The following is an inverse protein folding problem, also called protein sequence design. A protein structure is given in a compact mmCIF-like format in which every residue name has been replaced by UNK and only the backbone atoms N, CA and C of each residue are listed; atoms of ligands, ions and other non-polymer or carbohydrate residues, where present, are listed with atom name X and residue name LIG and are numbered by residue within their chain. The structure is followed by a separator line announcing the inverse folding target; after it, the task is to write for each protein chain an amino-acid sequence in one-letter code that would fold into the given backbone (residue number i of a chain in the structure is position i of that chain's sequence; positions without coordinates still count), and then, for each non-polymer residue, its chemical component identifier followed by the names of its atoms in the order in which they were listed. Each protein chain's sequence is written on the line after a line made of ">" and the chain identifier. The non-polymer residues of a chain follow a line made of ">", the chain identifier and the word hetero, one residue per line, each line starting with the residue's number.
data_IF_213900153567
#
_entry.id   IF_213900153567
#
_cell.length_a   1.000
_cell.length_b   1.000
_cell.length_c   1.000
_cell.angle_alpha   90.00
_cell.angle_beta   90.00
_cell.angle_gamma   90.00
#
_symmetry.space_group_name_H-M   'P 1'
#
loop_
_entity.id
_entity.type
_entity.pdbx_description
1 polymer ?
#
# COMPACT_ATOMS: atom_id res chain seq x y z
N UNK A 1 -21.01 57.13 27.69
CA UNK A 1 -21.20 55.95 26.20
C UNK A 1 -20.14 55.99 25.66
N UNK A 2 -19.38 57.33 25.21
CA UNK A 2 -18.46 57.21 24.00
C UNK A 2 -16.77 56.75 24.97
N UNK A 3 -17.01 56.28 26.12
CA UNK A 3 -15.42 55.96 26.92
C UNK A 3 -15.94 54.40 26.71
N UNK A 4 -17.15 53.91 26.84
CA UNK A 4 -17.18 52.32 27.18
C UNK A 4 -17.03 51.69 25.48
N UNK A 5 -17.38 52.51 24.70
CA UNK A 5 -17.19 52.03 22.87
C UNK A 5 -15.69 51.66 22.66
N UNK A 6 -15.12 52.73 22.69
CA UNK A 6 -13.22 53.12 22.69
C UNK A 6 -12.94 51.81 23.46
N UNK A 7 -13.26 51.81 24.55
CA UNK A 7 -12.68 50.23 25.22
C UNK A 7 -13.11 49.21 24.51
N UNK A 8 -13.99 49.13 24.41
CA UNK A 8 -14.52 47.93 23.79
C UNK A 8 -13.90 47.59 22.62
N UNK A 9 -13.43 48.65 21.56
CA UNK A 9 -12.76 48.23 20.44
C UNK A 9 -11.70 48.26 20.51
N UNK A 10 -10.83 48.57 21.60
CA UNK A 10 -9.24 48.08 21.89
C UNK A 10 -9.44 46.88 22.77
N UNK A 11 -10.31 46.14 22.76
CA UNK A 11 -10.45 44.25 23.54
C UNK A 11 -10.48 43.91 21.95
N UNK A 12 -11.25 44.17 21.37
CA UNK A 12 -11.59 43.55 20.12
C UNK A 12 -10.48 43.38 18.88
N UNK A 13 -9.40 44.63 18.98
CA UNK A 13 -8.63 45.06 18.23
C UNK A 13 -7.26 43.98 19.09
N UNK A 14 -7.43 44.12 20.23
CA UNK A 14 -6.32 43.04 20.84
C UNK A 14 -6.68 41.56 21.02
N UNK A 15 -7.81 41.25 20.77
CA UNK A 15 -7.80 39.81 20.17
C UNK A 15 -8.01 39.61 19.02
N UNK A 16 -8.07 40.40 18.11
CA UNK A 16 -7.50 40.26 16.57
C UNK A 16 -6.36 40.03 16.60
N UNK A 17 -5.40 40.53 17.12
CA UNK A 17 -4.02 40.69 16.72
C UNK A 17 -3.32 39.49 17.27
N UNK A 18 -3.84 38.89 18.53
CA UNK A 18 -3.74 38.03 18.99
C UNK A 18 -3.77 36.55 18.52
N UNK A 19 -5.03 36.55 17.66
CA UNK A 19 -5.87 35.74 16.71
C UNK A 19 -4.53 35.91 15.56
N UNK A 20 -4.42 36.55 15.27
CA UNK A 20 -3.68 37.01 14.04
C UNK A 20 -2.01 36.33 14.27
N UNK A 21 -1.32 36.62 15.15
CA UNK A 21 -0.31 36.38 15.64
C UNK A 21 -0.50 34.60 16.11
N UNK A 22 -1.34 33.87 16.20
CA UNK A 22 -1.68 33.02 16.60
C UNK A 22 -2.03 31.94 15.13
N UNK A 23 -2.64 32.49 14.50
CA UNK A 23 -2.54 32.26 12.80
C UNK A 23 -1.29 31.89 12.07
N UNK A 24 -0.31 33.20 12.45
CA UNK A 24 1.06 33.10 11.75
C UNK A 24 1.87 31.98 12.80
N UNK A 25 1.38 32.16 13.47
CA UNK A 25 2.73 30.90 14.35
C UNK A 25 1.89 29.83 13.85
N UNK A 26 1.12 29.25 13.49
CA UNK A 26 0.74 28.61 12.93
C UNK A 26 0.75 27.88 11.62
N UNK A 27 0.96 29.42 10.36
CA UNK A 27 1.83 29.23 9.53
C UNK A 27 3.22 29.30 9.09
N UNK A 28 4.15 29.67 10.31
CA UNK A 28 5.22 29.89 10.03
C UNK A 28 5.88 28.98 10.70
N UNK A 29 5.02 27.60 11.45
CA UNK A 29 5.13 26.27 11.50
C UNK A 29 5.57 25.56 10.42
N UNK A 30 4.93 25.87 9.06
CA UNK A 30 4.88 25.19 8.15
C UNK A 30 6.24 25.63 7.28
N UNK A 31 7.10 25.65 7.82
CA UNK A 31 8.62 25.29 7.24
C UNK A 31 8.57 24.01 7.27
N UNK A 32 8.25 22.99 6.45
CA UNK A 32 8.44 21.14 6.28
C UNK A 32 10.01 21.24 6.47
N UNK A 33 10.02 20.71 7.98
CA UNK A 33 11.12 20.08 8.37
C UNK A 33 11.01 18.86 7.98
N UNK A 34 10.71 18.67 7.16
CA UNK A 34 11.09 16.82 6.66
C UNK A 34 12.14 16.48 7.66
N UNK A 35 12.38 16.58 8.78
CA UNK A 35 12.65 15.58 9.94
C UNK A 35 12.61 14.09 9.50
N UNK A 36 13.16 13.73 8.58
CA UNK A 36 13.37 12.36 8.09
C UNK A 36 13.75 12.05 9.47
N UNK A 37 14.34 10.53 10.10
CA UNK A 37 15.26 10.44 10.94
C UNK A 37 16.59 10.97 10.27
N UNK A 38 17.29 11.60 11.37
CA UNK A 38 18.39 11.56 11.02
C UNK A 38 19.42 10.77 10.51
N UNK A 39 20.11 10.79 9.29
CA UNK A 39 20.76 9.90 8.18
C UNK A 39 21.41 9.34 9.49
N UNK A 40 22.10 9.75 10.67
CA UNK A 40 22.74 9.11 11.42
C UNK A 40 21.89 7.79 12.25
N UNK A 41 20.31 8.28 12.38
CA UNK A 41 19.86 7.04 13.20
C UNK A 41 18.98 6.13 12.27
N UNK A 42 19.00 6.11 11.09
CA UNK A 42 19.01 5.61 10.57
C UNK A 42 20.15 4.33 9.56
N UNK A 43 21.60 4.84 9.40
CA UNK A 43 22.81 4.54 9.37
C UNK A 43 23.14 3.42 10.49
N UNK A 44 22.76 3.96 11.82
CA UNK A 44 22.74 3.41 13.27
C UNK A 44 21.90 2.34 13.06
N UNK A 45 20.57 2.09 12.87
CA UNK A 45 19.77 1.29 12.23
C UNK A 45 20.28 -0.04 11.48
N UNK A 46 20.94 0.48 10.25
CA UNK A 46 21.64 -0.90 9.46
C UNK A 46 22.68 -1.40 10.18
N UNK A 47 23.46 -0.76 10.31
CA UNK A 47 24.59 -1.49 11.15
C UNK A 47 24.35 -2.50 12.12
N UNK A 48 23.34 -2.13 12.78
CA UNK A 48 22.80 -2.73 13.81
C UNK A 48 21.70 -4.09 13.65
N UNK A 49 21.38 -4.09 12.07
CA UNK A 49 20.41 -4.92 11.32
C UNK A 49 20.89 -5.55 10.76
N UNK A 50 22.41 -5.18 10.40
CA UNK A 50 23.07 -5.70 9.06
C UNK A 50 22.48 -6.06 8.38
N UNK A 51 22.20 -4.73 7.71
CA UNK A 51 20.89 -4.85 6.28
C UNK A 51 21.96 -4.05 5.27
N UNK A 52 21.88 -4.13 4.17
CA UNK A 52 22.19 -3.59 2.93
C UNK A 52 21.59 -2.32 2.22
N UNK A 53 20.22 -1.96 2.97
CA UNK A 53 19.69 -1.06 2.63
C UNK A 53 17.94 -1.05 3.62
N UNK A 54 17.70 0.20 3.88
CA UNK A 54 16.09 0.34 4.92
C UNK A 54 15.76 1.30 4.35
N UNK A 55 15.84 2.57 3.25
CA UNK A 55 15.81 3.27 2.48
C UNK A 55 16.68 4.62 2.44
N UNK A 56 16.04 5.32 0.76
CA UNK A 56 17.59 5.73 0.28
C UNK A 56 18.45 5.81 0.66
N UNK A 57 18.91 4.14 0.47
CA UNK A 57 20.09 3.89 1.06
C UNK A 57 20.71 3.20 -0.33
N UNK A 58 21.30 3.73 -1.34
CA UNK A 58 22.56 3.38 -2.46
C UNK A 58 22.50 2.18 -2.39
N UNK A 59 21.65 1.45 -2.92
CA UNK A 59 21.29 0.74 -3.87
C UNK A 59 22.18 1.73 -5.28
N UNK A 60 22.96 1.38 -5.93
CA UNK A 60 23.74 2.11 -7.15
C UNK A 60 22.57 2.12 -7.92
N UNK A 61 22.33 3.18 -9.28
CA UNK A 61 21.14 3.60 -9.78
C UNK A 61 20.94 2.36 -10.69
N UNK A 62 21.66 1.10 -10.63
CA UNK A 62 21.81 -0.18 -11.34
C UNK A 62 20.57 -1.45 -10.88
N UNK A 63 20.76 -1.07 -9.46
CA UNK A 63 20.25 -1.89 -8.32
C UNK A 63 19.02 -1.42 -7.81
N UNK A 64 18.45 -2.53 -7.17
CA UNK A 64 17.13 -2.28 -6.57
C UNK A 64 17.25 -3.18 -5.11
N UNK A 65 16.60 -2.33 -3.45
CA UNK A 65 16.74 -3.05 -2.52
C UNK A 65 15.48 -3.98 -2.43
N UNK A 66 15.87 -5.23 -2.34
CA UNK A 66 15.06 -6.44 -1.86
C UNK A 66 15.32 -7.21 -1.14
N UNK A 67 14.37 -7.59 0.19
CA UNK A 67 14.79 -7.86 1.00
C UNK A 67 15.71 -7.80 1.91
N UNK A 68 15.83 -6.12 1.59
CA UNK A 68 16.94 -5.81 2.46
C UNK A 68 18.63 -6.09 1.87
N UNK A 69 18.51 -6.43 0.95
CA UNK A 69 19.87 -6.42 -0.22
C UNK A 69 19.43 -5.57 -1.28
N UNK A 70 20.52 -5.16 -1.81
CA UNK A 70 20.83 -4.46 -3.33
C UNK A 70 21.26 -5.77 -4.19
N UNK A 71 19.69 -5.90 -4.99
CA UNK A 71 19.99 -7.02 -6.16
C UNK A 71 20.38 -6.12 -7.91
N UNK A 72 20.75 -6.68 -8.73
CA UNK A 72 20.83 -5.73 -10.26
C UNK A 72 19.47 -5.81 -10.84
N UNK A 73 19.03 -4.53 -11.54
CA UNK A 73 17.86 -4.38 -11.67
C UNK A 73 17.72 -5.14 -13.06
N UNK A 74 18.83 -5.47 -13.54
CA UNK A 74 18.46 -6.56 -14.88
C UNK A 74 18.33 -8.10 -14.52
N UNK A 75 18.23 -8.57 -12.60
CA UNK A 75 18.00 -9.67 -12.69
C UNK A 75 16.52 -9.91 -11.89
N UNK A 76 15.84 -8.61 -11.97
CA UNK A 76 14.32 -8.39 -11.56
C UNK A 76 13.45 -8.93 -12.36
N UNK A 77 12.50 -9.28 -12.60
CA UNK A 77 11.46 -9.49 -13.45
C UNK A 77 10.29 -9.05 -12.34
N UNK A 78 9.96 -7.52 -12.78
CA UNK A 78 8.76 -7.09 -12.11
C UNK A 78 7.48 -7.21 -13.24
N UNK A 79 7.93 -7.72 -14.10
CA UNK A 79 6.67 -8.00 -15.07
C UNK A 79 6.15 -9.26 -15.00
N UNK A 80 6.63 -10.33 -14.40
CA UNK A 80 6.13 -11.34 -14.13
C UNK A 80 4.61 -11.59 -13.92
N UNK A 81 4.32 -12.62 -14.49
CA UNK A 81 2.14 -12.59 -14.61
C UNK A 81 2.03 -13.90 -14.40
N UNK A 82 1.17 -14.43 -13.53
CA UNK A 82 0.59 -16.37 -13.15
C UNK A 82 -0.44 -16.04 -13.61
N UNK A 83 -0.33 -17.43 -14.52
CA UNK A 83 -2.22 -17.70 -15.00
C UNK A 83 -3.00 -18.18 -13.55
N UNK A 84 -4.24 -17.84 -13.23
CA UNK A 84 -4.65 -18.12 -12.30
C UNK A 84 -5.29 -19.68 -12.92
N UNK A 85 -5.77 -19.99 -13.96
CA UNK A 85 -5.85 -21.24 -14.54
C UNK A 85 -4.43 -22.38 -14.54
N UNK A 86 -4.53 -23.89 -14.44
CA UNK A 86 -3.75 -24.34 -14.61
C UNK A 86 -4.33 -25.68 -15.35
N UNK A 87 -2.91 -26.77 -16.16
CA UNK A 87 -3.37 -27.68 -16.87
C UNK A 87 -4.67 -28.91 -16.25
N UNK A 88 -4.50 -28.73 -14.66
CA UNK A 88 -5.44 -29.76 -14.38
C UNK A 88 -7.13 -29.18 -14.18
N UNK A 89 -6.85 -27.52 -13.60
CA UNK A 89 -7.86 -26.72 -13.67
C UNK A 89 -7.90 -25.50 -14.52
N UNK A 90 -8.91 -25.65 -15.21
CA UNK A 90 -9.40 -24.67 -16.29
C UNK A 90 -10.14 -23.83 -15.81
N UNK A 91 -9.84 -22.55 -16.06
CA UNK A 91 -10.99 -21.16 -15.72
C UNK A 91 -12.38 -21.19 -16.77
N UNK A 92 -13.49 -21.20 -16.72
CA UNK A 92 -14.33 -21.39 -18.00
C UNK A 92 -15.52 -19.87 -17.54
N UNK A 93 -15.68 -19.68 -18.54
CA UNK A 93 -17.39 -19.14 -18.74
C UNK A 93 -17.96 -19.61 -17.45
N UNK A 94 -18.77 -18.51 -16.23
CA UNK A 94 -19.31 -19.39 -15.32
C UNK A 94 -18.78 -19.72 -14.02
N UNK A 95 -17.40 -20.01 -14.13
CA UNK A 95 -16.58 -20.63 -12.87
C UNK A 95 -16.34 -19.09 -12.07
N UNK A 96 -15.91 -19.50 -11.03
CA UNK A 96 -15.16 -18.89 -9.68
C UNK A 96 -13.70 -18.24 -10.26
N UNK A 97 -12.91 -17.01 -10.31
CA UNK A 97 -11.64 -17.38 -10.68
C UNK A 97 -10.44 -17.64 -9.85
N UNK A 98 -11.18 -18.07 -8.84
CA UNK A 98 -10.38 -18.65 -7.31
C UNK A 98 -9.91 -20.33 -7.66
N UNK A 99 -11.04 -20.74 -8.66
CA UNK A 99 -11.51 -22.11 -8.55
C UNK A 99 -9.92 -22.54 -8.87
N UNK A 100 -9.02 -22.30 -9.49
CA UNK A 100 -7.84 -23.05 -9.60
C UNK A 100 -6.69 -22.30 -8.65
N UNK A 101 -6.91 -21.49 -8.54
CA UNK A 101 -5.68 -20.44 -7.79
C UNK A 101 -6.60 -19.51 -7.02
N UNK A 102 -6.11 -19.62 -5.61
CA UNK A 102 -7.17 -18.55 -4.65
C UNK A 102 -6.04 -17.54 -3.83
N UNK A 103 -4.89 -18.02 -4.11
CA UNK A 103 -3.61 -17.27 -2.87
C UNK A 103 -2.35 -17.44 -3.91
N UNK A 104 -2.06 -16.13 -4.17
CA UNK A 104 -0.72 -15.85 -4.36
C UNK A 104 0.25 -15.82 -3.48
N UNK A 105 1.57 -15.87 -3.92
CA UNK A 105 2.37 -15.52 -2.59
C UNK A 105 4.05 -15.84 -3.37
N UNK A 106 4.76 -15.35 -2.68
CA UNK A 106 6.20 -15.05 -3.67
C UNK A 106 6.70 -16.31 -4.03
N UNK A 107 6.19 -17.31 -4.11
CA UNK A 107 6.36 -18.41 -4.70
C UNK A 107 5.63 -18.55 -6.29
N UNK A 108 4.94 -17.50 -6.77
CA UNK A 108 4.26 -17.45 -7.74
C UNK A 108 4.28 -15.91 -8.53
N UNK A 109 5.09 -14.99 -7.48
CA UNK A 109 5.29 -14.05 -7.74
C UNK A 109 6.66 -13.15 -7.02
N UNK A 110 8.12 -13.74 -7.24
CA UNK A 110 9.14 -13.40 -6.35
C UNK A 110 9.42 -11.89 -5.67
N UNK A 111 9.88 -11.03 -7.30
CA UNK A 111 9.98 -9.41 -6.87
C UNK A 111 8.51 -8.84 -6.10
N UNK A 112 7.25 -8.89 -6.76
CA UNK A 112 6.38 -8.40 -6.40
C UNK A 112 5.53 -8.41 -5.14
N UNK A 113 6.15 -9.59 -4.92
CA UNK A 113 5.39 -10.41 -3.44
C UNK A 113 6.72 -10.49 -2.62
N UNK A 114 7.68 -10.07 -2.33
CA UNK A 114 9.00 -10.67 -1.63
C UNK A 114 8.43 -9.75 -0.28
N UNK A 115 9.23 -10.80 0.79
CA UNK A 115 8.50 -10.11 2.14
C UNK A 115 9.57 -9.11 2.69
N UNK A 116 9.29 -8.53 3.36
CA UNK A 116 9.60 -7.55 4.17
C UNK A 116 10.31 -7.92 5.64
N UNK A 117 10.72 -6.48 6.14
CA UNK A 117 10.87 -6.57 7.98
C UNK A 117 11.05 -4.53 7.81
N UNK A 118 10.38 -4.72 9.08
CA UNK A 118 10.79 -3.96 9.95
C UNK A 118 11.78 -4.01 11.24
N UNK A 119 12.10 -2.93 11.58
CA UNK A 119 13.12 -3.23 13.01
C UNK A 119 12.99 -2.13 13.96
N UNK A 120 13.42 -2.36 15.65
CA UNK A 120 13.33 -1.30 16.21
C UNK A 120 14.39 -1.97 17.35
N UNK A 121 14.72 -0.96 18.02
CA UNK A 121 15.53 -0.62 18.94
C UNK A 121 15.10 -0.77 20.65
N UNK A 122 14.89 -1.88 21.28
CA UNK A 122 14.09 -1.67 22.77
C UNK A 122 15.13 -1.95 23.28
N UNK A 123 15.79 -1.29 24.44
CA UNK A 123 16.82 -1.09 25.41
C UNK A 123 18.15 -2.08 24.66
N UNK A 124 18.63 -1.33 23.60
CA UNK A 124 19.90 -1.33 22.91
C UNK A 124 19.68 -2.89 22.34
N UNK A 125 18.48 -3.66 21.87
CA UNK A 125 18.51 -4.91 21.63
C UNK A 125 17.38 -5.37 20.16
N UNK A 126 18.16 -5.26 19.30
CA UNK A 126 17.36 -5.28 17.76
C UNK A 126 16.02 -5.63 17.62
N UNK A 127 15.00 -5.71 17.62
CA UNK A 127 13.54 -6.39 17.18
C UNK A 127 12.98 -6.25 16.05
N UNK A 128 12.98 -7.33 15.40
CA UNK A 128 12.38 -7.94 13.60
C UNK A 128 11.35 -7.70 13.96
N UNK A 129 10.17 -7.18 13.20
CA UNK A 129 9.27 -7.35 12.27
C UNK A 129 9.03 -7.85 11.29
N UNK A 130 8.61 -8.92 10.59
CA UNK A 130 8.42 -9.74 9.33
C UNK A 130 6.97 -9.38 8.99
N UNK A 131 7.01 -8.83 7.61
CA UNK A 131 5.98 -9.07 7.17
C UNK A 131 5.82 -9.63 5.94
N UNK A 132 5.11 -10.39 5.08
CA UNK A 132 4.87 -11.33 3.56
C UNK A 132 3.64 -10.71 3.05
N UNK A 133 3.46 -10.19 2.10
CA UNK A 133 2.60 -9.78 0.88
C UNK A 133 1.96 -11.07 0.40
N UNK A 134 0.57 -11.32 0.13
CA UNK A 134 -0.20 -12.18 -0.94
C UNK A 134 -1.17 -11.32 -1.61
N UNK A 135 -1.29 -11.81 -2.77
CA UNK A 135 -2.67 -11.54 -3.62
C UNK A 135 -3.75 -12.89 -3.27
N UNK A 136 -4.83 -12.15 -2.57
CA UNK A 136 -6.04 -13.54 -2.69
C UNK A 136 -7.41 -13.14 -3.75
N UNK A 137 -7.63 -14.22 -4.72
CA UNK A 137 -8.26 -14.00 -5.43
C UNK A 137 -9.82 -14.09 -5.03
N UNK A 138 -10.49 -13.00 -5.42
CA UNK A 138 -11.81 -13.16 -5.28
C UNK A 138 -12.76 -14.55 -5.91
N UNK A 139 -13.85 -14.38 -5.09
CA UNK A 139 -14.73 -15.69 -5.99
C UNK A 139 -15.77 -14.70 -7.21
N UNK A 140 -15.36 -13.46 -7.72
CA UNK A 140 -15.98 -13.11 -9.02
C UNK A 140 -15.80 -14.24 -9.64
N UNK A 141 -16.96 -13.94 -10.53
CA UNK A 141 -17.51 -14.66 -12.14
C UNK A 141 -16.78 -14.63 -13.50
N UNK A 142 -16.26 -15.49 -14.24
CA UNK A 142 -16.71 -15.02 -15.73
C UNK A 142 -18.01 -15.06 -16.18
N UNK A 143 -18.25 -13.84 -16.65
CA UNK A 143 -19.98 -13.79 -17.03
C UNK A 143 -20.02 -13.80 -18.62
N UNK A 144 -21.02 -13.88 -19.06
CA UNK A 144 -21.10 -14.13 -20.56
C UNK A 144 -22.77 -13.23 -20.66
N UNK A 145 -22.74 -11.87 -21.38
CA UNK A 145 -24.17 -11.20 -22.22
C UNK A 145 -23.82 -10.68 -23.18
N UNK A 146 -24.84 -10.84 -24.06
CA UNK A 146 -24.88 -10.31 -25.28
C UNK A 146 -23.36 -10.52 -26.47
N UNK A 147 -23.00 -11.60 -26.28
CA UNK A 147 -21.35 -12.28 -26.79
C UNK A 147 -20.11 -11.39 -26.22
N UNK A 148 -20.78 -10.75 -25.49
CA UNK A 148 -19.33 -10.09 -24.81
C UNK A 148 -18.66 -11.22 -23.40
N UNK A 149 -17.80 -11.54 -22.78
CA UNK A 149 -17.14 -11.63 -21.63
C UNK A 149 -16.56 -10.64 -20.93
N UNK A 150 -17.12 -10.81 -19.48
CA UNK A 150 -16.56 -9.74 -18.75
C UNK A 150 -16.37 -10.53 -17.16
N UNK A 151 -15.77 -9.80 -16.10
CA UNK A 151 -15.31 -10.20 -15.16
C UNK A 151 -16.40 -9.00 -14.22
N UNK A 152 -17.64 -8.83 -13.86
CA UNK A 152 -18.24 -8.16 -12.20
C UNK A 152 -17.50 -7.84 -11.34
N UNK A 153 -17.39 -6.73 -10.85
CA UNK A 153 -16.43 -6.41 -9.77
C UNK A 153 -17.95 -5.95 -8.40
N UNK A 154 -18.51 -6.45 -7.34
CA UNK A 154 -18.66 -5.68 -6.74
C UNK A 154 -18.21 -5.33 -5.43
N UNK A 155 -18.47 -4.19 -4.86
CA UNK A 155 -18.25 -3.67 -3.56
C UNK A 155 -17.61 -4.49 -2.75
N UNK A 156 -18.55 -5.25 -2.08
CA UNK A 156 -18.13 -6.53 -1.07
C UNK A 156 -17.43 -7.79 -1.33
N UNK A 157 -17.05 -7.68 -2.83
CA UNK A 157 -16.62 -8.61 -4.03
C UNK A 157 -15.27 -8.34 -4.79
N UNK A 158 -13.99 -8.27 -4.01
CA UNK A 158 -13.07 -7.58 -4.67
C UNK A 158 -12.69 -8.53 -5.75
N UNK A 159 -12.60 -8.26 -6.89
CA UNK A 159 -11.60 -9.14 -7.79
C UNK A 159 -10.51 -9.88 -7.36
N UNK A 160 -9.75 -8.91 -6.85
CA UNK A 160 -8.80 -9.59 -5.22
C UNK A 160 -7.99 -8.62 -4.84
N UNK A 161 -7.38 -8.74 -3.52
CA UNK A 161 -7.55 -8.32 -2.49
C UNK A 161 -5.90 -8.56 -2.16
N UNK A 162 -5.02 -7.33 -2.02
CA UNK A 162 -3.60 -7.48 -1.56
C UNK A 162 -3.26 -7.25 -0.24
N UNK A 163 -2.81 -8.29 0.78
CA UNK A 163 -2.59 -8.26 2.15
C UNK A 163 -1.46 -8.27 2.55
N UNK A 164 -0.92 -7.21 3.41
CA UNK A 164 0.12 -7.41 3.81
C UNK A 164 -0.41 -8.02 5.63
N UNK A 165 0.83 -9.05 5.71
CA UNK A 165 1.01 -10.08 7.39
C UNK A 165 1.62 -9.83 8.02
N UNK A 166 1.57 -8.92 8.94
CA UNK A 166 2.57 -8.89 10.05
C UNK A 166 2.54 -10.34 10.62
N UNK A 167 3.83 -11.06 11.07
CA UNK A 167 4.32 -12.09 11.89
C UNK A 167 4.36 -11.42 13.55
N UNK A 168 3.99 -10.45 13.93
CA UNK A 168 3.93 -9.33 14.99
C UNK A 168 3.30 -8.51 15.02
N UNK A 169 2.31 -8.35 15.21
CA UNK A 169 1.80 -6.73 15.50
C UNK A 169 2.68 -5.60 15.60
N UNK A 170 2.39 -4.56 14.76
CA UNK A 170 2.92 -3.31 15.09
C UNK A 170 2.32 -2.28 15.07
N UNK A 171 2.70 -1.43 16.21
CA UNK A 171 2.70 -0.14 16.50
C UNK A 171 3.17 0.88 15.78
N UNK A 172 2.32 1.17 14.85
CA UNK A 172 2.49 2.22 13.59
C UNK A 172 2.59 3.52 14.42
N UNK A 173 2.10 4.06 15.64
CA UNK A 173 2.50 4.98 16.22
C UNK A 173 3.65 5.61 16.91
N UNK A 174 4.96 4.44 17.14
CA UNK A 174 6.12 4.02 17.75
C UNK A 174 7.28 4.94 16.82
N UNK A 175 7.50 5.84 17.33
CA UNK A 175 9.02 6.57 16.70
C UNK A 175 9.51 5.74 16.03
N UNK A 176 10.13 4.67 16.71
CA UNK A 176 10.79 4.06 15.92
C UNK A 176 10.38 3.21 14.42
N UNK A 177 8.94 2.91 14.31
CA UNK A 177 8.49 2.36 13.06
C UNK A 177 8.00 3.51 12.13
N UNK A 178 7.45 4.89 12.61
CA UNK A 178 8.05 5.91 11.69
C UNK A 178 9.34 6.22 10.94
N UNK A 179 9.39 7.37 9.70
CA UNK A 179 10.91 6.61 8.90
C UNK A 179 10.98 5.39 8.45
N UNK A 180 10.51 4.24 8.91
CA UNK A 180 10.96 2.99 8.10
C UNK A 180 10.61 2.87 6.49
N UNK A 181 10.67 1.91 6.21
CA UNK A 181 10.26 1.61 4.58
C UNK A 181 9.36 0.55 4.48
N UNK A 182 8.42 0.72 4.48
CA UNK A 182 7.13 -0.54 4.00
C UNK A 182 7.19 -1.08 2.83
N UNK A 183 7.49 -1.87 2.03
CA UNK A 183 7.26 -2.65 0.70
C UNK A 183 5.57 -2.58 0.37
N UNK A 184 5.90 -2.08 -0.85
CA UNK A 184 4.28 -2.53 -1.27
C UNK A 184 4.15 -2.63 -2.91
N UNK A 185 3.92 -4.05 -2.95
CA UNK A 185 3.64 -4.33 -4.46
C UNK A 185 5.01 -4.14 -5.63
N UNK A 186 6.37 -4.01 -4.63
CA UNK A 186 7.45 -4.02 -5.52
C UNK A 186 7.99 -2.02 -4.77
N UNK A 187 7.08 -0.80 -4.73
CA UNK A 187 7.72 -0.30 -3.96
C UNK A 187 7.71 0.49 -2.55
N UNK A 188 8.51 0.86 -2.44
CA UNK A 188 9.29 1.47 -1.29
C UNK A 188 8.26 2.79 -0.55
N UNK A 189 7.49 2.32 0.22
CA UNK A 189 6.74 3.41 1.16
C UNK A 189 7.40 3.65 2.54
N UNK A 190 7.94 5.24 2.74
CA UNK A 190 7.82 5.48 3.97
C UNK A 190 7.39 5.90 4.83
N UNK A 191 6.98 5.08 6.09
CA UNK A 191 5.99 5.65 7.55
C UNK A 191 6.03 6.69 8.21
N UNK A 192 4.92 7.40 7.69
CA UNK A 192 5.55 8.99 8.08
C UNK A 192 5.28 9.27 9.54
N UNK A 193 6.09 10.52 10.18
CA UNK A 193 5.63 10.80 11.25
C UNK A 193 3.98 10.91 11.89
N UNK A 194 2.94 11.18 11.39
CA UNK A 194 1.76 11.28 11.32
C UNK A 194 1.40 10.12 11.84
N UNK A 195 1.71 9.08 11.26
CA UNK A 195 0.96 7.21 11.59
C UNK A 195 0.97 7.20 12.64
N UNK A 196 -0.03 6.18 12.54
CA UNK A 196 -0.70 5.98 13.79
C UNK A 196 -1.54 4.30 13.52
N UNK A 197 -1.92 3.61 14.80
CA UNK A 197 -2.71 2.53 14.42
C UNK A 197 -4.04 2.73 13.82
N UNK A 198 -4.81 4.13 13.90
CA UNK A 198 -5.68 4.32 13.21
C UNK A 198 -5.64 5.01 12.07
N UNK A 199 -4.70 5.57 11.58
CA UNK A 199 -4.51 6.12 10.15
C UNK A 199 -2.94 5.84 9.82
N UNK A 200 -2.30 4.97 8.92
CA UNK A 200 -0.98 4.63 8.56
C UNK A 200 -1.17 5.36 7.04
N UNK A 201 0.18 6.97 7.07
CA UNK A 201 0.63 7.73 6.92
C UNK A 201 2.10 7.76 5.73
N UNK A 202 1.49 7.25 4.48
CA UNK A 202 3.04 6.73 3.67
C UNK A 202 3.25 7.43 3.54
N UNK A 203 4.79 7.61 2.83
CA UNK A 203 5.01 8.55 1.77
C UNK A 203 6.14 7.65 0.54
N UNK A 204 5.38 8.23 -1.00
CA UNK A 204 6.54 8.42 -1.97
C UNK A 204 6.23 9.08 -2.86
N UNK A 205 7.52 9.25 -3.64
CA UNK A 205 8.35 10.80 -3.94
C UNK A 205 7.59 11.79 -4.24
N UNK A 206 7.47 11.86 -2.41
CA UNK A 206 6.88 13.16 -1.60
C UNK A 206 5.53 12.98 -1.92
N UNK A 207 4.74 12.38 -2.38
CA UNK A 207 3.06 12.13 -1.93
C UNK A 207 3.03 11.30 -1.07
N UNK A 208 2.06 11.82 -0.38
CA UNK A 208 1.29 10.58 0.93
C UNK A 208 0.21 10.53 0.70
N UNK A 209 0.36 8.79 1.13
CA UNK A 209 -1.11 7.91 1.21
C UNK A 209 -1.23 7.62 2.63
N UNK A 210 -2.85 7.81 2.85
CA UNK A 210 -2.97 7.63 4.03
C UNK A 210 -3.79 6.81 4.25
N UNK A 211 -4.01 5.41 5.00
CA UNK A 211 -4.40 4.19 4.50
C UNK A 211 -5.31 4.34 6.03
N UNK A 212 -6.65 4.13 6.18
CA UNK A 212 -7.55 4.43 7.03
C UNK A 212 -8.87 3.19 6.93
N UNK A 213 -9.17 2.87 8.29
CA UNK A 213 -9.99 1.54 7.85
C UNK A 213 -11.57 1.69 7.26
N UNK A 214 -11.76 1.45 6.27
CA UNK A 214 -12.87 1.63 5.80
C UNK A 214 -13.06 2.31 4.75
N UNK A 215 -11.59 3.23 4.83
CA UNK A 215 -11.89 4.38 3.50
C UNK A 215 -11.25 3.87 2.15
N UNK A 216 -11.15 4.85 1.26
CA UNK A 216 -10.84 4.92 -0.49
C UNK A 216 -9.93 5.69 0.33
N UNK A 217 -8.33 5.34 -0.34
CA UNK A 217 -6.85 6.06 -0.08
C UNK A 217 -6.68 6.81 -1.08
N UNK A 218 -6.94 8.83 -0.93
CA UNK A 218 -6.24 9.23 -2.14
C UNK A 218 -5.27 8.95 -2.49
N UNK A 219 -5.11 8.75 -3.81
CA UNK A 219 -4.07 8.69 -4.75
C UNK A 219 -3.45 7.57 -4.90
N UNK A 220 -4.51 6.43 -4.28
CA UNK A 220 -4.71 5.06 -5.34
C UNK A 220 -5.65 4.40 -5.77
N UNK A 221 -5.57 3.69 -6.40
CA UNK A 221 -7.16 3.57 -7.02
C UNK A 221 -7.81 2.11 -5.99
N UNK A 222 -7.68 2.01 -4.84
CA UNK A 222 -8.46 0.88 -3.94
C UNK A 222 -9.47 1.61 -3.96
N UNK A 223 -10.31 0.15 -3.80
CA UNK A 223 -11.76 0.49 -3.34
C UNK A 223 -11.89 0.48 -1.66
N UNK A 224 -11.09 0.09 -0.81
CA UNK A 224 -11.31 0.43 0.64
C UNK A 224 -10.31 -0.19 0.84
N UNK A 225 -9.64 0.11 2.44
CA UNK A 225 -8.99 -0.24 2.97
C UNK A 225 -8.88 -1.00 3.95
N UNK A 226 -8.64 -2.20 4.93
CA UNK A 226 -8.93 -2.95 5.98
C UNK A 226 -7.65 -3.13 6.35
N UNK A 227 -7.86 -2.71 8.39
CA UNK A 227 -6.63 -2.82 9.01
C UNK A 227 -7.07 -3.20 9.83
N UNK A 228 -6.82 -4.53 10.18
CA UNK A 228 -6.86 -5.29 11.55
C UNK A 228 -5.86 -5.27 12.68
N UNK A 229 -6.46 -5.41 14.01
CA UNK A 229 -5.30 -5.16 15.01
C UNK A 229 -5.73 -6.10 15.90
N UNK A 230 -4.90 -6.44 16.78
CA UNK A 230 -4.70 -7.69 18.04
C UNK A 230 -5.48 -6.45 19.28
N UNK A 231 -5.55 -7.64 20.53
CA UNK A 231 -6.38 -6.78 21.52
C UNK A 231 -5.57 -5.90 21.92
N UNK A 232 -4.26 -5.26 21.96
CA UNK A 232 -3.70 -4.18 22.26
C UNK A 232 -4.11 -3.45 21.11
N UNK A 233 -4.69 -3.12 20.07
CA UNK A 233 -4.83 -2.09 18.88
C UNK A 233 -3.61 -1.92 18.37
N UNK A 234 -2.52 -2.89 18.12
CA UNK A 234 -1.75 -2.79 16.83
C UNK A 234 -1.96 -3.59 15.63
N UNK A 235 -1.45 -3.15 15.10
CA UNK A 235 -1.55 -3.51 13.42
C UNK A 235 -0.88 -5.44 13.36
N UNK A 236 -2.01 -5.96 12.73
CA UNK A 236 -1.62 -7.44 12.20
C UNK A 236 -1.76 -7.61 11.04
N UNK A 237 -2.52 -7.06 9.81
CA UNK A 237 -2.57 -7.09 8.44
C UNK A 237 -3.19 -6.05 8.49
N UNK A 238 -2.89 -5.86 6.75
CA UNK A 238 -3.28 -4.49 6.18
C UNK A 238 -4.00 -4.86 4.81
N UNK A 239 -5.32 -4.86 4.70
CA UNK A 239 -5.94 -5.20 3.04
C UNK A 239 -6.08 -4.00 2.65
N UNK A 240 -5.71 -4.30 0.75
CA UNK A 240 -6.14 -3.77 -0.06
C UNK A 240 -7.11 -3.90 -1.03
N UNK A 241 -8.58 -3.38 -1.01
CA UNK A 241 -9.23 -4.20 -1.95
C UNK A 241 -9.33 -3.90 -3.26
N UNK A 242 -9.47 -4.42 -3.94
CA UNK A 242 -9.11 -3.92 -5.45
C UNK A 242 -10.60 -3.97 -6.15
N UNK A 243 -11.10 -2.73 -6.75
CA UNK A 243 -11.77 -2.50 -7.57
C UNK A 243 -12.35 -1.87 -8.09
N UNK A 244 -11.99 -1.75 -9.44
CA UNK A 244 -12.35 -0.22 -10.39
C UNK A 244 -12.83 0.78 -9.86
N UNK A 245 -14.61 0.66 -10.00
CA UNK A 245 -15.67 0.58 -9.50
C UNK A 245 -16.80 -0.21 -9.04
N UNK A 246 -17.34 0.00 -8.48
CA UNK A 246 -18.94 -1.03 -8.01
C UNK A 246 -19.47 -1.25 -9.49
N UNK A 247 -20.00 -2.54 -9.51
CA UNK A 247 -20.38 -2.77 -10.67
C UNK A 247 -19.80 -2.29 -12.33
N UNK A 248 -18.29 -2.00 -12.22
CA UNK A 248 -17.46 -2.48 -12.90
C UNK A 248 -17.50 -3.64 -13.95
N UNK A 249 -17.69 -4.19 -15.29
CA UNK A 249 -17.32 -5.04 -15.66
C UNK A 249 -16.19 -4.85 -16.63
N UNK A 250 -15.28 -6.09 -16.43
CA UNK A 250 -13.67 -6.15 -16.75
C UNK A 250 -14.23 -6.73 -18.22
N UNK A 251 -13.85 -6.44 -19.21
CA UNK A 251 -14.58 -6.98 -20.74
C UNK A 251 -13.14 -7.67 -21.28
N UNK A 252 -13.66 -8.92 -21.56
CA UNK A 252 -11.94 -9.70 -22.43
C UNK A 252 -11.60 -8.63 -23.26
N UNK A 253 -10.19 -9.15 -23.55
CA UNK A 253 -9.04 -8.37 -24.00
C UNK A 253 -8.75 -7.15 -23.49
N UNK A 254 -9.60 -6.29 -22.45
CA UNK A 254 -9.50 -5.39 -21.63
C UNK A 254 -8.44 -5.50 -20.08
N UNK A 255 -7.30 -4.86 -20.71
CA UNK A 255 -6.34 -5.08 -19.19
C UNK A 255 -6.45 -4.07 -17.88
N UNK A 256 -6.90 -5.13 -16.99
CA UNK A 256 -6.69 -3.98 -16.03
C UNK A 256 -5.73 -3.53 -15.53
N UNK A 257 -5.57 -2.63 -16.03
CA UNK A 257 -4.29 -1.64 -15.31
C UNK A 257 -4.92 -0.94 -13.97
N UNK A 258 -4.45 -1.07 -12.62
CA UNK A 258 -4.69 -0.64 -11.44
C UNK A 258 -3.77 0.55 -11.03
N UNK A 259 -4.26 2.03 -11.07
CA UNK A 259 -3.30 2.83 -10.76
C UNK A 259 -3.00 2.76 -8.99
N UNK A 260 -3.29 1.35 -8.29
CA UNK A 260 -2.78 1.37 -7.14
C UNK A 260 -1.48 0.83 -6.86
N UNK A 261 -0.28 1.45 -6.82
CA UNK A 261 1.24 1.45 -7.19
C UNK A 261 2.05 1.39 -9.04
N UNK A 262 0.06 1.43 -9.55
CA UNK A 262 1.00 1.37 -11.02
C UNK A 262 1.67 -0.23 -11.61
N UNK A 263 2.18 -0.99 -10.74
CA UNK A 263 2.60 -2.28 -10.68
C UNK A 263 2.00 -3.67 -10.84
N UNK A 264 0.82 -3.34 -10.64
CA UNK A 264 -0.47 -4.64 -11.25
C UNK A 264 -1.07 -4.84 -11.98
N UNK A 265 -0.80 -5.78 -13.19
CA UNK A 265 -1.62 -6.25 -14.30
C UNK A 265 -2.73 -7.46 -13.98
N UNK A 266 -4.25 -7.22 -14.61
CA UNK A 266 -5.14 -8.16 -14.74
C UNK A 266 -5.19 -8.19 -15.68
N UNK A 267 -4.92 -9.53 -16.89
CA UNK A 267 -5.32 -9.52 -17.99
C UNK A 267 -6.19 -10.78 -18.36
N UNK A 268 -7.35 -10.84 -19.24
CA UNK A 268 -8.43 -11.88 -19.60
C UNK A 268 -8.94 -11.58 -20.78
N UNK A 269 -8.36 -13.08 -21.31
CA UNK A 269 -8.65 -13.62 -22.84
C UNK A 269 -9.43 -14.95 -22.48
N UNK A 270 -10.60 -14.78 -23.99
CA UNK A 270 -10.99 -16.41 -23.97
C UNK A 270 -10.29 -17.04 -25.16
N UNK A 271 -9.68 -17.95 -24.66
CA UNK A 271 -9.10 -18.89 -25.78
C UNK A 271 -9.69 -19.41 -26.81
N UNK A 272 -10.89 -20.11 -26.50
CA UNK A 272 -11.33 -21.50 -27.76
C UNK A 272 -12.82 -21.21 -27.52
N UNK A 273 -13.39 -21.49 -28.36
CA UNK A 273 -14.87 -22.33 -28.17
C UNK A 273 -15.43 -22.96 -27.90
N UNK A 274 -14.47 -23.59 -26.20
CA UNK A 274 -15.04 -24.06 -25.58
C UNK A 274 -15.04 -23.20 -24.21
N UNK A 275 -15.67 -22.01 -24.24
CA UNK A 275 -15.30 -20.48 -23.80
C UNK A 275 -14.55 -20.78 -22.48
N UNK A 276 -13.17 -21.61 -22.72
CA UNK A 276 -12.06 -21.54 -21.65
C UNK A 276 -11.10 -19.95 -21.50
N UNK A 277 -11.20 -19.74 -20.33
CA UNK A 277 -10.43 -18.19 -20.33
C UNK A 277 -9.47 -18.81 -19.67
N UNK A 278 -8.01 -17.48 -19.98
CA UNK A 278 -6.92 -17.35 -19.08
C UNK A 278 -6.92 -15.99 -18.59
N UNK A 279 -6.70 -15.98 -17.54
CA UNK A 279 -6.71 -15.35 -16.78
C UNK A 279 -5.31 -14.90 -15.69
N UNK A 280 -4.48 -13.62 -16.10
CA UNK A 280 -3.33 -13.99 -15.68
C UNK A 280 -3.14 -12.39 -14.75
N UNK A 281 -2.16 -12.57 -13.30
CA UNK A 281 -2.09 -11.33 -12.74
C UNK A 281 -0.53 -11.28 -12.40
N UNK A 282 -0.21 -9.88 -12.62
CA UNK A 282 0.69 -9.98 -12.19
C UNK A 282 1.69 -8.63 -12.17
N UNK A 283 3.39 -8.58 -12.93
CA UNK A 283 3.66 -7.08 -13.20
C UNK A 283 2.94 -5.96 -14.39
N UNK A 284 2.87 -4.79 -14.25
CA UNK A 284 2.47 -4.37 -15.16
C UNK A 284 4.06 -3.48 -15.70
N UNK A 285 3.77 -3.92 -17.05
CA UNK A 285 4.51 -3.84 -17.88
C UNK A 285 3.90 -3.53 -19.52
#
# INVERSE_FOLDING_TARGET
>A
MRKKIIIMILILFSIFILAYFLLQKNIIGFTINQNYFSEQTLENLKVKANVECLKNSHCNENFECIESKCLPRENIDFCEKVSLSNNVRTLKVGNELNIAKRVLTRRDLPYLLSDGKLFKIIDGKLIEYYYSPVIIIGDNRIKEENLEYFIESKKDYPVYVYRLIFSNPIDFSDLEMQGQSLRILGDEYIISKNSSNLVIELILDNKKVRLENGEKVKNLDVSLVNIQKDDDGKVTLIDFFINKRENMKIKEKEKLTEFIFNRLELSFEIMNTDKTADIKIGGKC
#
